data_IF_704512548021
#
_entry.id   IF_704512548021
#
_cell.length_a   1.000
_cell.length_b   1.000
_cell.length_c   1.000
_cell.angle_alpha   90.00
_cell.angle_beta   90.00
_cell.angle_gamma   90.00
#
_symmetry.space_group_name_H-M   'P 1'
#
loop_
_entity.id
_entity.type
_entity.pdbx_description
1 polymer ?
#
# COMPACT_ATOMS: atom_id res chain seq x y z
N UNK A 1 11.34 39.71 -38.20
CA UNK A 1 10.70 38.85 -37.08
C UNK A 1 9.10 39.25 -36.74
N UNK A 2 8.29 39.09 -37.41
CA UNK A 2 6.64 39.34 -37.17
C UNK A 2 6.20 38.01 -36.46
N UNK A 3 5.24 38.30 -35.16
CA UNK A 3 4.10 37.41 -35.08
C UNK A 3 3.93 35.81 -35.15
N UNK A 4 4.89 35.22 -33.92
CA UNK A 4 4.46 33.87 -33.56
C UNK A 4 3.76 33.62 -32.68
N UNK A 5 3.20 34.63 -31.66
CA UNK A 5 2.13 35.11 -30.34
C UNK A 5 1.03 34.47 -30.77
N UNK A 6 0.94 35.16 -31.61
CA UNK A 6 -1.22 34.86 -32.35
C UNK A 6 -1.67 33.81 -32.48
N UNK A 7 -0.71 33.14 -33.04
CA UNK A 7 -0.96 31.91 -33.54
C UNK A 7 -1.50 30.29 -32.60
N UNK A 8 -0.59 30.75 -31.73
CA UNK A 8 -0.86 29.70 -30.44
C UNK A 8 -2.31 29.81 -29.29
N UNK A 9 -2.71 30.89 -29.46
CA UNK A 9 -3.91 31.42 -28.89
C UNK A 9 -5.15 30.72 -29.34
N UNK A 10 -5.39 30.40 -30.58
CA UNK A 10 -6.52 30.06 -31.32
C UNK A 10 -6.49 28.74 -31.37
N UNK A 11 -5.45 27.81 -31.26
CA UNK A 11 -5.23 26.49 -31.27
C UNK A 11 -5.93 25.46 -29.84
N UNK A 12 -6.95 26.35 -28.82
CA UNK A 12 -6.91 25.45 -27.55
C UNK A 12 -8.48 25.44 -27.28
N UNK A 13 -9.40 25.62 -28.43
CA UNK A 13 -10.53 26.07 -28.28
C UNK A 13 -11.80 24.43 -28.95
N UNK A 14 -11.18 23.66 -29.97
CA UNK A 14 -12.24 22.75 -30.46
C UNK A 14 -11.26 21.52 -30.23
N UNK A 15 -11.78 20.75 -29.66
CA UNK A 15 -11.54 19.11 -29.66
C UNK A 15 -12.25 18.14 -28.74
N UNK A 16 -13.74 18.18 -28.65
CA UNK A 16 -14.82 17.30 -28.38
C UNK A 16 -14.98 16.05 -29.09
N UNK A 17 -14.68 14.82 -28.66
CA UNK A 17 -15.26 13.64 -28.77
C UNK A 17 -14.68 12.58 -29.74
N UNK A 18 -13.47 11.32 -29.03
CA UNK A 18 -14.14 10.25 -29.77
C UNK A 18 -14.07 9.06 -28.63
N UNK A 19 -14.31 8.09 -29.00
CA UNK A 19 -13.80 6.87 -28.26
C UNK A 19 -13.86 5.44 -28.93
N UNK A 20 -12.69 5.13 -28.72
CA UNK A 20 -12.53 3.32 -28.94
C UNK A 20 -11.65 3.22 -28.52
N UNK A 21 -10.77 2.94 -27.87
CA UNK A 21 -9.82 1.08 -27.71
C UNK A 21 -9.07 0.72 -28.06
N UNK A 22 -8.03 0.53 -27.64
CA UNK A 22 -6.58 -0.22 -28.12
C UNK A 22 -5.35 0.72 -28.51
N UNK A 23 -4.18 0.10 -28.05
CA UNK A 23 -2.90 0.88 -27.79
C UNK A 23 -2.59 1.01 -29.57
N UNK A 24 -3.70 1.86 -30.15
CA UNK A 24 -3.68 2.74 -31.44
C UNK A 24 -4.21 4.17 -31.04
N UNK A 25 -3.41 4.50 -30.73
CA UNK A 25 -2.98 5.80 -32.17
C UNK A 25 -2.20 6.40 -32.08
N UNK A 26 -0.82 7.32 -32.00
CA UNK A 26 -0.37 8.71 -31.94
C UNK A 26 -1.03 9.11 -32.87
N UNK A 27 -2.17 9.68 -32.73
CA UNK A 27 -3.21 10.43 -33.81
C UNK A 27 -2.61 12.09 -34.48
N UNK A 28 -2.12 11.46 -35.54
CA UNK A 28 -1.43 13.09 -35.90
C UNK A 28 -2.53 13.32 -36.82
N UNK A 29 -3.30 14.62 -35.96
CA UNK A 29 -3.98 15.05 -36.52
C UNK A 29 -3.17 16.11 -37.52
N UNK A 30 -3.11 15.64 -38.73
CA UNK A 30 -2.74 16.96 -39.77
C UNK A 30 -3.93 17.75 -39.97
N UNK A 31 -3.93 19.06 -39.36
CA UNK A 31 -5.04 20.07 -39.94
C UNK A 31 -4.96 20.43 -41.43
N UNK A 32 -4.50 19.54 -42.17
CA UNK A 32 -3.90 19.81 -43.40
C UNK A 32 -5.39 18.98 -43.52
N UNK A 33 -5.98 19.27 -44.60
CA UNK A 33 -7.32 18.21 -45.12
C UNK A 33 -6.80 17.87 -46.58
N UNK A 34 -5.36 18.35 -46.73
CA UNK A 34 -4.99 17.27 -48.03
C UNK A 34 -4.62 15.92 -47.48
N UNK A 35 -5.21 14.95 -48.11
CA UNK A 35 -5.23 13.81 -48.05
C UNK A 35 -3.36 13.35 -48.69
N UNK A 36 -3.32 14.24 -49.98
CA UNK A 36 -1.53 13.76 -50.44
C UNK A 36 -0.72 13.91 -49.52
N UNK A 37 -1.04 14.91 -48.41
CA UNK A 37 0.47 15.01 -47.44
C UNK A 37 0.01 14.07 -46.46
N UNK A 38 -1.20 13.76 -45.63
CA UNK A 38 -1.20 12.66 -44.88
C UNK A 38 -0.64 11.26 -45.56
N UNK A 39 -0.91 11.41 -46.86
CA UNK A 39 -0.45 9.38 -47.02
C UNK A 39 0.99 9.66 -47.27
N UNK A 40 1.49 11.06 -47.56
CA UNK A 40 3.45 11.37 -47.49
C UNK A 40 4.19 11.32 -45.98
N UNK A 41 3.39 11.41 -45.02
CA UNK A 41 3.50 11.76 -43.68
C UNK A 41 3.21 10.24 -42.93
N UNK A 42 2.42 9.54 -43.50
CA UNK A 42 2.25 8.24 -42.80
C UNK A 42 3.53 7.35 -42.66
N UNK A 43 4.43 7.17 -43.36
CA UNK A 43 5.43 5.93 -43.40
C UNK A 43 6.26 6.93 -42.17
N UNK A 44 6.60 8.10 -42.02
CA UNK A 44 6.93 8.95 -41.33
C UNK A 44 6.76 9.09 -40.25
N UNK A 45 5.53 9.03 -39.94
CA UNK A 45 4.51 9.21 -38.00
C UNK A 45 4.94 7.63 -37.84
N UNK A 46 4.83 6.42 -38.62
CA UNK A 46 5.20 5.10 -38.20
C UNK A 46 6.42 5.28 -37.78
N UNK A 47 7.35 5.87 -38.46
CA UNK A 47 9.65 5.58 -37.68
C UNK A 47 9.41 6.25 -36.56
N UNK A 48 8.26 7.34 -36.60
CA UNK A 48 8.74 8.11 -35.74
C UNK A 48 8.21 7.48 -34.26
N UNK A 49 6.72 7.02 -34.59
CA UNK A 49 6.35 6.44 -33.07
C UNK A 49 7.39 4.92 -33.08
N UNK A 50 7.67 4.57 -33.65
CA UNK A 50 8.47 3.13 -33.19
C UNK A 50 9.72 3.55 -33.13
N UNK A 51 10.69 4.81 -32.63
CA UNK A 51 11.77 5.35 -31.90
C UNK A 51 10.93 5.48 -30.52
N UNK A 52 10.17 6.44 -30.55
CA UNK A 52 9.41 7.15 -29.03
C UNK A 52 9.19 4.89 -28.59
N UNK A 53 7.98 4.29 -28.58
CA UNK A 53 7.82 3.47 -28.25
C UNK A 53 9.08 2.38 -27.95
N UNK A 54 10.28 2.33 -28.25
CA UNK A 54 11.43 0.98 -27.76
C UNK A 54 11.78 2.23 -26.34
N UNK A 55 11.80 3.70 -26.50
CA UNK A 55 12.39 3.99 -25.53
C UNK A 55 10.88 4.22 -24.23
N UNK A 56 9.86 4.24 -24.33
CA UNK A 56 8.64 4.34 -23.41
C UNK A 56 8.96 3.05 -22.82
N UNK A 57 9.38 1.54 -23.75
CA UNK A 57 9.12 0.32 -23.26
C UNK A 57 10.07 0.42 -22.12
N UNK A 58 11.05 1.39 -21.83
CA UNK A 58 11.97 0.97 -20.68
C UNK A 58 11.60 2.36 -19.36
N UNK A 59 10.88 2.75 -19.98
CA UNK A 59 10.04 3.67 -18.65
C UNK A 59 9.07 4.14 -18.40
N UNK A 60 8.23 3.49 -18.82
CA UNK A 60 6.69 2.92 -18.86
C UNK A 60 6.43 2.28 -16.92
N UNK A 61 6.11 3.48 -16.44
CA UNK A 61 5.45 2.64 -14.81
C UNK A 61 4.51 1.53 -14.37
N UNK A 62 3.97 1.25 -15.67
CA UNK A 62 3.19 0.36 -15.59
C UNK A 62 2.01 0.86 -14.63
N UNK A 63 1.36 1.33 -15.00
CA UNK A 63 -0.10 1.83 -13.97
C UNK A 63 -1.32 2.12 -14.72
N UNK A 64 -1.69 1.41 -16.03
CA UNK A 64 -2.94 1.60 -16.30
C UNK A 64 -3.49 2.76 -16.75
N UNK A 65 -2.26 3.81 -17.05
CA UNK A 65 -3.09 5.16 -17.40
C UNK A 65 -2.78 5.64 -18.64
N UNK A 66 -3.18 6.43 -19.17
CA UNK A 66 -3.04 7.19 -20.62
C UNK A 66 -2.69 8.94 -20.15
N UNK A 67 -2.14 9.17 -21.44
CA UNK A 67 -1.47 10.88 -21.29
C UNK A 67 -1.64 11.19 -22.71
N UNK A 68 -1.76 12.06 -22.93
CA UNK A 68 -1.33 12.43 -24.23
C UNK A 68 -0.43 14.27 -24.57
N UNK A 69 0.63 13.80 -24.99
CA UNK A 69 1.66 14.92 -25.22
C UNK A 69 1.34 15.40 -26.71
N UNK A 70 1.66 16.84 -26.98
CA UNK A 70 1.94 17.30 -28.42
C UNK A 70 2.97 17.84 -28.48
N UNK A 71 3.92 17.75 -29.47
CA UNK A 71 5.17 17.88 -29.86
C UNK A 71 5.96 18.12 -31.49
N UNK A 72 6.79 19.24 -31.34
CA UNK A 72 7.13 20.14 -32.68
C UNK A 72 8.52 19.62 -33.01
N UNK A 73 8.61 18.76 -34.26
CA UNK A 73 9.41 18.08 -35.08
C UNK A 73 9.95 19.39 -35.66
N UNK A 74 10.63 19.90 -36.05
CA UNK A 74 12.02 20.59 -37.17
C UNK A 74 12.57 19.89 -38.96
N UNK A 75 12.27 20.32 -39.69
CA UNK A 75 12.73 20.15 -41.35
C UNK A 75 13.21 19.00 -40.98
N UNK A 76 15.15 19.01 -40.26
CA UNK A 76 15.80 17.67 -40.11
C UNK A 76 15.46 17.00 -39.14
N UNK A 77 13.89 16.70 -38.27
CA UNK A 77 13.84 16.13 -37.32
C UNK A 77 14.20 16.21 -36.09
N UNK A 78 14.79 17.40 -36.06
CA UNK A 78 15.16 18.06 -34.33
C UNK A 78 14.08 18.52 -33.74
N UNK A 79 13.72 17.96 -32.20
CA UNK A 79 12.80 18.10 -31.37
C UNK A 79 12.54 19.57 -30.72
N UNK A 80 11.59 20.22 -31.54
CA UNK A 80 11.81 21.85 -31.32
C UNK A 80 11.14 22.27 -30.02
N UNK A 81 9.60 21.25 -29.64
CA UNK A 81 9.16 21.58 -28.33
C UNK A 81 8.31 20.28 -27.90
N UNK A 82 7.79 20.39 -26.76
CA UNK A 82 7.13 19.45 -26.13
C UNK A 82 6.23 19.48 -24.99
N UNK A 83 4.82 19.90 -24.99
CA UNK A 83 3.98 19.87 -24.18
C UNK A 83 2.64 18.83 -23.64
N UNK A 84 2.71 18.80 -22.26
CA UNK A 84 1.36 17.60 -22.53
C UNK A 84 -0.04 18.96 -22.62
N UNK A 85 -0.62 17.58 -23.13
CA UNK A 85 -2.21 18.00 -23.43
C UNK A 85 -3.16 18.76 -22.07
N UNK A 86 -3.04 17.81 -20.84
CA UNK A 86 -3.35 18.01 -20.05
C UNK A 86 -2.18 18.63 -18.78
N UNK A 87 -2.55 19.87 -18.07
CA UNK A 87 -2.04 20.68 -17.20
C UNK A 87 -1.72 19.43 -15.59
N UNK A 88 -2.56 18.63 -15.82
CA UNK A 88 -2.49 18.18 -14.44
C UNK A 88 -1.29 17.32 -14.26
N UNK A 89 -0.66 17.49 -12.98
CA UNK A 89 0.45 17.20 -12.47
C UNK A 89 0.51 15.37 -12.74
N UNK A 90 0.79 14.58 -13.36
CA UNK A 90 0.77 13.14 -13.39
C UNK A 90 2.04 12.83 -14.16
N UNK A 91 3.07 11.84 -12.92
CA UNK A 91 4.16 11.09 -12.75
C UNK A 91 4.21 10.30 -14.48
N UNK A 92 3.03 10.00 -14.99
CA UNK A 92 3.16 9.56 -16.54
C UNK A 92 3.80 10.77 -17.27
N UNK A 93 3.09 11.88 -17.39
CA UNK A 93 3.09 13.25 -18.03
C UNK A 93 4.66 13.15 -18.14
N UNK A 94 5.34 13.54 -17.10
CA UNK A 94 6.81 13.83 -16.86
C UNK A 94 7.48 12.83 -17.65
N UNK A 95 7.15 11.31 -17.20
CA UNK A 95 7.72 10.03 -18.25
C UNK A 95 7.69 10.11 -19.65
N UNK A 96 6.76 10.64 -20.41
CA UNK A 96 6.38 10.81 -21.44
C UNK A 96 7.33 11.70 -21.64
N UNK A 97 7.32 12.63 -21.29
CA UNK A 97 8.24 13.65 -21.72
C UNK A 97 9.72 13.24 -21.67
N UNK A 98 9.77 12.82 -20.94
CA UNK A 98 11.28 12.19 -20.75
C UNK A 98 11.55 11.10 -21.85
N UNK A 99 10.56 10.11 -22.48
CA UNK A 99 10.63 9.53 -23.13
C UNK A 99 10.62 9.99 -24.47
N UNK A 100 10.11 11.04 -24.78
CA UNK A 100 10.05 11.90 -25.98
C UNK A 100 11.72 12.38 -26.49
N UNK A 101 11.88 13.24 -25.07
CA UNK A 101 13.17 14.10 -25.29
C UNK A 101 14.48 13.12 -25.44
N UNK A 102 14.63 11.62 -25.09
CA UNK A 102 15.60 11.06 -25.12
C UNK A 102 15.26 10.47 -26.52
N UNK A 103 14.42 10.35 -27.03
CA UNK A 103 14.57 9.61 -28.57
C UNK A 103 15.68 10.37 -29.58
N UNK A 104 16.47 11.68 -29.16
CA UNK A 104 17.52 12.13 -30.14
C UNK A 104 16.85 12.76 -31.08
N UNK A 105 17.36 12.62 -32.17
CA UNK A 105 16.75 13.42 -33.71
C UNK A 105 15.51 12.54 -34.17
N UNK A 106 14.59 12.54 -34.88
CA UNK A 106 14.00 11.95 -35.74
C UNK A 106 14.79 12.33 -37.37
N UNK A 107 13.91 11.14 -38.09
CA UNK A 107 14.15 11.13 -39.23
C UNK A 107 13.89 12.19 -39.58
N UNK A 108 14.10 12.86 -41.05
CA UNK A 108 13.84 14.34 -41.65
C UNK A 108 12.75 14.35 -42.18
N UNK A 109 12.06 15.76 -42.26
CA UNK A 109 10.42 15.30 -42.83
C UNK A 109 10.90 15.19 -44.29
N UNK A 110 9.79 15.59 -44.66
CA UNK A 110 9.54 15.41 -46.28
C UNK A 110 9.62 16.35 -46.89
N UNK A 111 10.03 16.47 -47.91
CA UNK A 111 10.95 17.91 -48.90
C UNK A 111 9.42 18.45 -48.76
N UNK A 112 9.81 20.18 -48.61
CA UNK A 112 8.76 21.19 -48.61
C UNK A 112 7.77 21.12 -47.29
N UNK A 113 8.21 20.35 -46.36
CA UNK A 113 7.92 20.43 -44.68
C UNK A 113 8.68 21.20 -43.72
N UNK A 114 7.93 22.37 -43.25
CA UNK A 114 9.45 23.13 -42.21
C UNK A 114 9.41 22.49 -40.60
N UNK A 115 7.95 22.52 -40.26
CA UNK A 115 7.60 21.83 -39.13
C UNK A 115 6.32 20.85 -39.18
N UNK A 116 6.53 19.67 -38.36
CA UNK A 116 5.32 18.98 -38.30
C UNK A 116 5.01 18.74 -36.26
N UNK A 117 3.67 19.23 -35.98
CA UNK A 117 3.14 18.81 -35.26
C UNK A 117 2.79 17.44 -34.97
N UNK A 118 2.57 17.24 -33.78
CA UNK A 118 2.60 15.62 -33.24
C UNK A 118 1.61 15.43 -32.03
N UNK A 119 0.41 14.63 -32.60
CA UNK A 119 0.02 14.78 -30.97
C UNK A 119 -0.17 13.19 -30.69
N UNK A 120 0.41 13.02 -29.35
CA UNK A 120 0.72 11.63 -28.98
C UNK A 120 -0.08 10.74 -27.99
N UNK A 121 -0.78 9.64 -28.34
CA UNK A 121 -1.09 8.89 -27.13
C UNK A 121 -0.21 7.99 -26.44
N UNK A 122 0.32 8.18 -25.00
CA UNK A 122 1.17 6.97 -24.30
C UNK A 122 0.10 6.50 -23.28
N UNK A 123 0.33 5.34 -23.72
CA UNK A 123 -1.02 3.96 -22.60
C UNK A 123 0.54 2.95 -21.93
N UNK A 124 0.42 2.70 -20.66
CA UNK A 124 0.87 2.33 -19.63
C UNK A 124 0.57 0.66 -20.48
N UNK A 125 1.63 -0.27 -20.91
CA UNK A 125 1.37 -1.81 -21.11
C UNK A 125 1.02 -2.46 -20.05
N UNK A 126 1.06 -2.34 -19.23
CA UNK A 126 0.89 -3.06 -17.86
C UNK A 126 -0.33 -2.63 -17.00
N UNK A 127 -1.13 -2.84 -16.89
CA UNK A 127 -2.58 -2.65 -15.64
C UNK A 127 -1.68 -3.19 -14.25
N UNK A 128 -1.57 -2.76 -13.41
CA UNK A 128 -1.20 -2.86 -12.05
C UNK A 128 -1.71 -4.02 -11.84
N UNK A 129 -1.09 -5.01 -11.09
CA UNK A 129 -2.03 -6.25 -10.44
C UNK A 129 -1.96 -5.66 -9.03
N UNK A 130 -3.23 -6.05 -8.41
CA UNK A 130 -4.06 -5.35 -7.37
C UNK A 130 -3.15 -3.91 -6.69
N UNK A 131 -3.46 -2.92 -7.41
CA UNK A 131 -3.16 -1.45 -6.75
C UNK A 131 -2.05 -1.69 -5.56
N UNK A 132 -0.74 -1.46 -4.90
CA UNK A 132 0.02 -1.50 -4.37
C UNK A 132 -0.34 -0.56 -2.91
N UNK A 133 -1.02 0.71 -3.24
CA UNK A 133 -1.95 1.32 -2.41
C UNK A 133 -2.83 0.30 -1.65
N UNK A 134 -3.84 -0.21 -2.24
CA UNK A 134 -5.08 -1.45 -1.61
C UNK A 134 -4.00 -2.06 -0.79
N UNK A 135 -2.61 -2.65 -1.40
CA UNK A 135 -2.28 -3.45 -0.52
C UNK A 135 -1.25 -2.96 0.80
N UNK A 136 -1.19 -1.94 0.47
CA UNK A 136 -0.90 -1.07 1.91
C UNK A 136 -1.78 -1.05 2.59
N UNK A 137 -3.59 -0.69 2.42
CA UNK A 137 -4.46 -0.40 3.60
C UNK A 137 -5.21 -2.09 3.67
N UNK A 138 -5.09 -3.14 3.27
CA UNK A 138 -5.26 -4.03 3.37
C UNK A 138 -4.75 -4.81 4.77
N UNK A 139 -2.46 -4.72 4.37
CA UNK A 139 -2.23 -4.47 5.60
C UNK A 139 -2.17 -4.13 6.86
N UNK A 140 -2.84 -2.82 6.76
CA UNK A 140 -2.98 -1.54 7.60
C UNK A 140 -3.85 -2.16 8.12
N UNK A 141 -5.02 -2.85 7.86
CA UNK A 141 -6.03 -3.37 8.35
C UNK A 141 -6.06 -4.48 8.91
N UNK A 142 -5.60 -5.74 7.92
CA UNK A 142 -5.40 -6.94 9.23
C UNK A 142 -4.25 -6.89 10.58
N UNK A 143 -3.40 -5.80 10.68
CA UNK A 143 -2.47 -5.10 11.65
C UNK A 143 -3.53 -4.82 12.92
N UNK A 144 -4.68 -3.93 12.12
CA UNK A 144 -5.74 -3.09 13.64
C UNK A 144 -6.77 -4.04 14.06
N UNK A 145 -6.73 -5.29 12.92
CA UNK A 145 -7.79 -6.15 13.55
C UNK A 145 -6.69 -7.72 14.25
N UNK A 146 -5.71 -7.87 13.93
CA UNK A 146 -4.60 -8.12 15.25
C UNK A 146 -4.15 -7.68 16.46
N UNK A 147 -4.18 -6.65 16.52
CA UNK A 147 -4.05 -5.78 18.14
C UNK A 147 -5.31 -5.49 18.63
N UNK A 148 -6.06 -5.59 18.04
CA UNK A 148 -7.97 -5.60 18.85
C UNK A 148 -8.01 -6.78 19.12
N UNK A 149 -7.82 -7.97 18.40
CA UNK A 149 -8.02 -9.55 19.19
C UNK A 149 -6.50 -9.50 20.30
N UNK A 150 -5.70 -9.36 20.30
CA UNK A 150 -4.73 -9.10 21.56
C UNK A 150 -5.27 -8.62 22.52
N UNK A 151 -5.61 -7.29 22.56
CA UNK A 151 -6.26 -6.35 23.66
C UNK A 151 -7.50 -7.39 24.43
N UNK A 152 -8.27 -7.55 23.64
CA UNK A 152 -9.82 -8.61 24.06
C UNK A 152 -8.94 -9.93 25.00
N UNK A 153 -7.90 -10.36 24.42
CA UNK A 153 -7.72 -11.62 25.06
C UNK A 153 -6.85 -11.03 26.33
N UNK A 154 -5.74 -10.29 25.95
CA UNK A 154 -5.51 -9.55 27.26
C UNK A 154 -6.51 -9.38 28.44
N UNK A 155 -7.56 -8.42 28.10
CA UNK A 155 -8.19 -8.26 29.16
C UNK A 155 -9.50 -9.46 29.42
N UNK A 156 -9.73 -10.16 28.75
CA UNK A 156 -10.22 -11.40 29.07
C UNK A 156 -8.88 -12.04 29.97
N UNK A 157 -8.00 -12.41 30.04
CA UNK A 157 -7.15 -13.11 30.98
C UNK A 157 -6.68 -12.21 32.36
N UNK A 158 -7.06 -10.94 32.22
CA UNK A 158 -6.90 -10.39 33.12
C UNK A 158 -8.08 -10.19 34.23
N UNK A 159 -9.11 -10.64 33.54
CA UNK A 159 -10.62 -11.23 34.26
C UNK A 159 -10.61 -12.10 34.51
N UNK A 160 -9.72 -12.98 34.18
CA UNK A 160 -9.90 -14.40 34.76
C UNK A 160 -8.55 -14.87 36.48
N UNK A 161 -8.41 -13.38 36.88
CA UNK A 161 -8.18 -13.90 38.30
C UNK A 161 -9.17 -13.70 38.92
N UNK A 162 -10.22 -14.69 39.62
CA UNK A 162 -10.63 -14.98 40.49
C UNK A 162 -9.97 -14.61 42.25
N UNK A 163 -10.62 -13.47 42.01
CA UNK A 163 -10.23 -13.11 44.24
C UNK A 163 -10.80 -14.15 44.85
N UNK A 164 -10.16 -15.54 44.95
CA UNK A 164 -10.47 -16.24 45.52
C UNK A 164 -9.21 -16.43 46.74
N UNK A 165 -9.19 -15.19 46.93
CA UNK A 165 -7.86 -15.27 48.26
C UNK A 165 -8.05 -13.79 49.55
N UNK A 166 -9.28 -14.73 49.93
CA UNK A 166 -9.68 -14.58 51.67
C UNK A 166 -7.60 -14.92 52.11
N UNK A 167 -7.18 -13.49 52.48
CA UNK A 167 -5.73 -13.57 53.27
C UNK A 167 -5.61 -14.96 54.15
N UNK A 168 -4.92 -15.68 53.19
CA UNK A 168 -4.53 -17.10 53.99
C UNK A 168 -3.17 -16.34 54.60
N UNK A 169 -3.02 -16.52 56.09
CA UNK A 169 -2.61 -16.40 57.18
C UNK A 169 -0.75 -16.83 56.71
N UNK A 170 -0.13 -15.81 56.82
CA UNK A 170 1.09 -15.94 56.73
C UNK A 170 2.24 -16.88 57.56
N UNK A 171 1.58 -16.84 58.45
CA UNK A 171 2.24 -16.88 60.07
C UNK A 171 2.09 -18.64 60.22
N UNK A 172 2.99 -19.39 60.47
CA UNK A 172 2.71 -20.83 60.49
C UNK A 172 4.27 -21.76 61.15
N UNK A 173 3.62 -22.45 62.11
CA UNK A 173 5.31 -23.31 62.57
C UNK A 173 5.00 -24.83 62.33
N UNK A 174 6.13 -25.21 62.44
CA UNK A 174 6.45 -27.03 62.07
C UNK A 174 6.26 -27.72 63.89
N UNK A 175 5.22 -28.44 63.40
CA UNK A 175 4.70 -29.77 64.42
C UNK A 175 5.79 -30.62 64.07
N UNK A 176 6.32 -30.85 65.41
CA UNK A 176 7.59 -32.13 65.69
C UNK A 176 6.68 -34.04 65.54
N UNK A 177 7.13 -34.29 64.64
CA UNK A 177 6.71 -35.62 64.80
C UNK A 177 5.75 -36.34 66.23
N UNK A 178 4.95 -36.73 66.09
CA UNK A 178 4.61 -37.59 67.40
C UNK A 178 3.73 -38.97 67.20
N UNK A 179 3.30 -39.55 68.87
CA UNK A 179 2.57 -40.64 68.67
C UNK A 179 1.38 -39.68 69.38
N UNK A 180 0.15 -40.01 68.50
CA UNK A 180 -1.37 -39.96 69.70
C UNK A 180 -1.62 -40.83 70.38
N UNK A 181 -2.60 -40.58 71.50
CA UNK A 181 -2.93 -41.27 72.56
C UNK A 181 -3.33 -43.06 72.13
N UNK A 182 -3.24 -43.30 70.91
CA UNK A 182 -4.15 -44.37 70.26
C UNK A 182 -2.88 -45.04 69.76
N UNK A 183 -1.99 -44.86 69.57
CA UNK A 183 -0.81 -45.39 69.27
C UNK A 183 -0.58 -44.67 67.94
N UNK A 184 -0.97 -44.10 67.05
CA UNK A 184 -1.39 -43.75 65.79
C UNK A 184 0.31 -42.78 65.58
N UNK A 185 1.41 -43.05 64.65
CA UNK A 185 2.31 -42.12 64.44
C UNK A 185 1.41 -41.08 63.52
N UNK A 186 1.72 -40.15 63.68
CA UNK A 186 1.76 -38.39 63.01
C UNK A 186 3.17 -38.07 62.34
N UNK A 187 3.23 -37.75 61.00
CA UNK A 187 4.74 -37.24 60.76
C UNK A 187 4.42 -35.49 60.91
N UNK A 188 5.88 -34.96 61.25
CA UNK A 188 5.98 -33.70 61.16
C UNK A 188 4.93 -32.86 60.06
N UNK A 189 4.54 -31.85 60.33
CA UNK A 189 3.79 -31.00 59.45
C UNK A 189 3.94 -29.52 59.66
N UNK A 190 3.59 -28.80 58.73
CA UNK A 190 3.56 -27.49 58.80
C UNK A 190 2.01 -27.23 59.09
N UNK A 191 1.70 -26.53 59.96
CA UNK A 191 0.38 -25.59 60.42
C UNK A 191 0.61 -24.29 60.73
N UNK A 192 -0.96 -23.38 60.29
CA UNK A 192 -1.29 -22.22 60.31
C UNK A 192 -1.18 -21.99 61.85
N UNK A 193 -0.41 -20.93 62.22
CA UNK A 193 -0.73 -20.28 63.58
C UNK A 193 -2.44 -20.00 64.16
N UNK A 194 -2.50 -20.60 64.87
CA UNK A 194 -3.88 -20.11 65.39
C UNK A 194 -3.81 -18.77 65.60
N UNK A 195 -5.01 -17.80 65.24
CA UNK A 195 -5.70 -16.72 65.98
C UNK A 195 -7.26 -16.87 66.16
N UNK A 196 -7.89 -15.71 66.39
CA UNK A 196 -9.02 -15.67 66.34
C UNK A 196 -9.78 -15.81 65.01
N UNK A 197 -9.60 -15.88 63.88
CA UNK A 197 -10.30 -16.11 62.51
C UNK A 197 -9.64 -17.63 62.11
N UNK A 198 -10.98 -18.30 62.03
CA UNK A 198 -11.04 -19.34 61.20
C UNK A 198 -10.53 -19.21 59.42
N UNK A 199 -11.52 -18.05 59.31
CA UNK A 199 -11.15 -17.78 57.75
C UNK A 199 -10.20 -17.28 56.97
N UNK A 200 -8.67 -17.90 57.81
CA UNK A 200 -7.01 -17.74 57.10
C UNK A 200 -6.72 -18.91 57.45
N UNK A 201 -7.78 -20.14 57.73
CA UNK A 201 -6.53 -21.15 58.17
C UNK A 201 -6.48 -21.99 56.74
N UNK A 202 -5.45 -22.73 56.46
CA UNK A 202 -5.34 -23.49 55.61
C UNK A 202 -6.29 -24.75 55.39
N UNK A 203 -6.63 -25.24 56.59
CA UNK A 203 -7.52 -26.28 56.41
C UNK A 203 -9.20 -25.20 56.33
N UNK A 204 -9.65 -24.51 56.07
CA UNK A 204 -10.55 -23.50 55.64
C UNK A 204 -10.66 -23.26 54.12
N UNK A 205 -12.18 -24.36 53.59
CA UNK A 205 -12.56 -24.35 52.27
C UNK A 205 -12.73 -22.78 51.87
N UNK A 206 -11.72 -23.15 50.53
CA UNK A 206 -11.42 -22.04 50.05
C UNK A 206 -10.18 -21.46 49.59
N UNK A 207 -9.35 -22.00 50.74
CA UNK A 207 -7.89 -21.55 50.77
C UNK A 207 -7.29 -22.69 50.58
N UNK A 208 -5.92 -22.51 50.14
CA UNK A 208 -4.92 -23.47 49.85
C UNK A 208 -3.71 -23.54 50.70
N UNK A 209 -3.20 -24.98 51.12
CA UNK A 209 -1.93 -25.64 51.81
C UNK A 209 -0.75 -25.74 50.98
N UNK A 210 0.12 -23.80 51.15
CA UNK A 210 1.59 -23.99 50.48
C UNK A 210 2.02 -24.77 50.29
N UNK A 211 2.17 -25.96 51.38
CA UNK A 211 3.84 -26.76 51.66
C UNK A 211 3.13 -28.15 51.05
N UNK A 212 1.40 -28.57 50.55
CA UNK A 212 0.88 -29.68 50.08
C UNK A 212 0.30 -29.34 48.86
N UNK A 213 -0.25 -28.30 48.47
CA UNK A 213 -1.38 -27.70 47.09
C UNK A 213 -2.60 -27.89 47.40
N UNK A 214 -2.60 -28.51 48.51
CA UNK A 214 -4.15 -29.05 49.46
C UNK A 214 -5.16 -28.16 48.94
N UNK A 215 -6.69 -28.35 48.57
CA UNK A 215 -7.53 -27.10 49.33
C UNK A 215 -7.97 -27.19 50.33
N UNK A 216 -8.42 -26.46 51.15
CA UNK A 216 -9.72 -26.85 52.66
C UNK A 216 -10.81 -27.12 52.62
N UNK A 217 -11.25 -27.73 53.16
CA UNK A 217 -12.16 -28.30 53.15
C UNK A 217 -12.90 -28.14 54.60
N UNK A 218 -12.67 -27.50 55.69
CA UNK A 218 -13.60 -27.14 56.97
C UNK A 218 -14.28 -26.01 56.85
N UNK A 219 -15.43 -26.17 57.06
CA UNK A 219 -16.60 -24.50 56.71
C UNK A 219 -16.19 -23.59 58.13
N UNK A 220 -16.35 -22.41 57.71
CA UNK A 220 -16.29 -21.56 59.47
C UNK A 220 -17.46 -21.65 60.03
#
# INVERSE_FOLDING_TARGET
MRDFRVVLIAFLVTLLACPATLARDVLFSSENSNPLLHAQLKPYCIAARKQVEVIWDKVDPHNGKEVQLIFALGANGELLNVFPRTLDPNPLTERAVFAVTQCGDFPPLPPGQKTLIVCATFKSKHDFGPDMQKVGDVAVAAALIGLTGLAIYGLLRLSANDNYGGGVSANYHWVQPYHTKNGVFVPGHYQTNGDDSLSNNWSTAGNVNPFTGKPGWVRP
#
